data_IF_411151923496
#
_entry.id   IF_411151923496
#
_cell.length_a   1.000
_cell.length_b   1.000
_cell.length_c   1.000
_cell.angle_alpha   90.00
_cell.angle_beta   90.00
_cell.angle_gamma   90.00
#
_symmetry.space_group_name_H-M   'P 1'
#
loop_
_entity.id
_entity.type
_entity.pdbx_description
1 polymer ?
#
# COMPACT_ATOMS: atom_id res chain seq x y z
N UNK A 1 -2.23 2.07 14.01
CA UNK A 1 -3.06 2.57 13.02
C UNK A 1 -2.36 3.11 11.04
N UNK A 2 -3.43 3.46 10.51
CA UNK A 2 -2.55 4.39 9.43
C UNK A 2 -2.14 6.17 9.62
N UNK A 3 -0.90 5.89 10.24
CA UNK A 3 -0.34 7.83 10.89
C UNK A 3 0.17 8.18 9.67
N UNK A 4 0.93 7.59 9.09
CA UNK A 4 1.68 7.95 7.53
C UNK A 4 1.32 7.65 6.58
N UNK A 5 1.17 9.32 5.79
CA UNK A 5 1.08 9.71 4.75
C UNK A 5 2.35 9.96 4.28
N UNK A 6 3.47 9.46 3.45
CA UNK A 6 4.72 9.92 3.12
C UNK A 6 4.33 10.28 2.27
N UNK A 7 5.12 12.13 2.06
CA UNK A 7 5.49 12.73 0.75
C UNK A 7 6.30 12.30 -0.11
N UNK A 8 6.95 10.92 0.55
CA UNK A 8 8.36 10.54 -0.41
C UNK A 8 7.28 9.75 -1.95
N UNK A 9 8.04 10.12 -2.86
CA UNK A 9 8.38 9.74 -4.16
C UNK A 9 8.84 7.90 -4.09
N UNK A 10 8.36 7.03 -3.59
CA UNK A 10 9.21 6.01 -4.19
C UNK A 10 9.17 5.67 -5.67
N UNK A 11 10.47 6.24 -6.47
CA UNK A 11 10.45 6.08 -7.78
C UNK A 11 10.22 5.42 -8.41
N UNK A 12 9.24 4.64 -8.18
CA UNK A 12 8.68 3.79 -9.31
C UNK A 12 7.73 2.58 -8.21
N UNK A 13 6.20 2.08 -8.08
CA UNK A 13 5.46 0.66 -7.79
C UNK A 13 5.00 0.83 -9.07
N UNK A 14 4.04 -0.89 -8.84
CA UNK A 14 2.85 -0.62 -9.54
C UNK A 14 1.83 -0.22 -9.65
N UNK A 15 1.99 0.78 -8.78
CA UNK A 15 0.28 1.45 -8.87
C UNK A 15 0.62 2.90 -9.86
N UNK A 16 2.14 3.14 -10.28
CA UNK A 16 2.12 4.72 -11.35
C UNK A 16 1.62 4.25 -12.32
N UNK A 17 1.41 3.54 -13.11
CA UNK A 17 0.70 3.33 -14.33
C UNK A 17 -0.44 3.55 -14.05
N UNK A 18 -1.51 3.17 -13.59
CA UNK A 18 -3.10 3.05 -13.22
C UNK A 18 -3.06 4.84 -12.60
N UNK A 19 -2.37 5.34 -11.81
CA UNK A 19 -2.25 6.66 -11.32
C UNK A 19 -2.38 7.30 -12.72
N UNK A 20 -0.91 7.29 -13.80
CA UNK A 20 -0.87 8.04 -15.32
C UNK A 20 -2.45 7.62 -15.94
N UNK A 21 -2.65 6.37 -15.87
CA UNK A 21 -3.66 6.27 -16.86
C UNK A 21 -5.55 6.88 -16.39
N UNK A 22 -5.08 7.75 -15.39
CA UNK A 22 -6.03 8.13 -14.63
C UNK A 22 -6.94 7.11 -13.80
N UNK A 23 -6.81 5.91 -13.72
CA UNK A 23 -7.29 5.17 -12.81
C UNK A 23 -6.88 5.47 -11.06
N UNK A 24 -7.64 5.15 -9.97
CA UNK A 24 -7.69 5.10 -9.14
C UNK A 24 -6.37 4.16 -8.63
N UNK A 25 -5.51 4.51 -7.86
CA UNK A 25 -4.04 3.69 -7.64
C UNK A 25 -3.77 4.30 -6.29
N UNK A 26 -3.31 3.30 -5.50
CA UNK A 26 -3.18 3.34 -4.24
C UNK A 26 -1.72 2.59 -3.57
N UNK A 27 -0.28 3.07 -3.02
CA UNK A 27 0.15 2.66 -2.26
C UNK A 27 0.34 2.14 -0.77
N UNK A 28 -0.27 1.34 -0.34
CA UNK A 28 0.06 0.88 1.23
C UNK A 28 1.35 1.03 1.55
N UNK A 29 1.72 2.14 2.05
CA UNK A 29 3.20 2.31 3.20
C UNK A 29 2.73 2.08 4.18
N UNK A 30 3.98 0.96 4.91
CA UNK A 30 4.13 -0.02 6.26
C UNK A 30 5.01 1.06 6.78
N UNK A 31 4.46 1.12 8.33
CA UNK A 31 5.94 1.48 9.48
C UNK A 31 6.97 1.36 9.37
N UNK A 32 8.18 1.82 9.33
CA UNK A 32 9.17 1.96 9.08
C UNK A 32 10.37 0.77 10.34
N UNK A 33 9.23 -0.17 11.10
CA UNK A 33 9.48 -1.32 12.05
C UNK A 33 9.88 -2.24 11.53
N UNK A 34 11.06 -2.94 11.35
CA UNK A 34 11.52 -4.08 10.15
C UNK A 34 11.44 -3.66 8.75
N UNK A 35 12.01 -4.49 7.42
CA UNK A 35 11.60 -4.15 6.53
C UNK A 35 12.62 -3.54 5.75
N UNK A 36 13.43 -2.33 6.50
CA UNK A 36 14.10 -1.41 6.35
C UNK A 36 15.80 -2.15 5.36
N UNK A 37 15.61 -3.66 5.15
CA UNK A 37 16.73 -4.13 4.71
C UNK A 37 16.43 -4.53 3.29
N UNK A 38 15.19 -3.97 2.75
CA UNK A 38 14.91 -3.83 1.10
C UNK A 38 16.11 -3.62 0.51
N UNK A 39 16.32 -4.69 -0.74
CA UNK A 39 17.80 -4.42 -1.43
C UNK A 39 18.99 -4.63 -0.74
N UNK A 40 19.17 -5.33 0.39
CA UNK A 40 20.35 -5.92 1.21
C UNK A 40 20.08 -7.31 1.80
N UNK A 41 21.45 -7.57 1.92
CA UNK A 41 21.31 -9.27 2.45
C UNK A 41 20.83 -9.11 4.02
N UNK A 42 20.16 -8.37 4.65
CA UNK A 42 19.47 -8.33 6.11
C UNK A 42 17.68 -8.32 5.82
N UNK A 43 17.53 -8.33 4.28
CA UNK A 43 16.07 -9.31 3.71
C UNK A 43 15.87 -10.41 3.99
N UNK A 44 15.42 -11.17 5.43
CA UNK A 44 15.29 -12.47 6.07
C UNK A 44 13.79 -12.70 5.95
N UNK A 45 13.49 -13.56 6.26
CA UNK A 45 12.10 -14.10 6.59
C UNK A 45 11.80 -14.00 8.16
N UNK A 46 12.93 -13.80 8.61
CA UNK A 46 13.01 -13.58 10.20
C UNK A 46 12.96 -12.22 10.82
N UNK A 47 12.82 -11.34 9.99
CA UNK A 47 12.61 -9.57 9.84
C UNK A 47 11.33 -9.18 10.04
N UNK A 48 10.77 -10.58 9.33
CA UNK A 48 8.98 -10.26 9.05
C UNK A 48 8.15 -9.73 10.34
N UNK A 49 7.68 -8.85 10.71
CA UNK A 49 6.86 -8.20 11.60
C UNK A 49 5.17 -8.57 11.58
N UNK A 50 5.26 -10.30 11.79
CA UNK A 50 4.11 -10.87 11.80
C UNK A 50 3.07 -10.10 12.22
N UNK A 51 3.13 -9.50 13.31
CA UNK A 51 1.64 -9.14 13.95
C UNK A 51 1.37 -7.50 12.99
N UNK A 52 2.20 -6.70 12.04
CA UNK A 52 1.75 -5.80 11.38
C UNK A 52 1.48 -6.69 10.23
N UNK A 53 2.01 -7.59 9.41
CA UNK A 53 1.58 -8.16 8.51
C UNK A 53 0.21 -8.80 8.63
N UNK A 54 -0.37 -9.20 9.92
CA UNK A 54 -1.80 -9.43 9.83
C UNK A 54 -2.59 -8.54 9.78
N UNK A 55 -2.41 -7.00 10.49
CA UNK A 55 -3.10 -6.07 10.61
C UNK A 55 -2.91 -5.37 8.58
N UNK A 56 -1.54 -5.25 8.22
CA UNK A 56 -1.99 -5.12 6.49
C UNK A 56 -2.70 -5.97 5.78
N UNK A 57 -2.73 -7.07 6.25
CA UNK A 57 -3.56 -8.11 5.62
C UNK A 57 -5.29 -7.55 6.11
N UNK A 58 -5.66 -7.41 7.04
CA UNK A 58 -6.92 -7.00 7.37
C UNK A 58 -7.39 -5.69 6.62
N UNK A 59 -6.55 -4.68 6.72
CA UNK A 59 -6.65 -3.13 6.24
C UNK A 59 -6.89 -3.89 4.30
N UNK A 60 -6.43 -4.17 3.57
CA UNK A 60 -6.24 -4.04 2.40
C UNK A 60 -7.75 -5.11 2.27
N UNK A 61 -7.59 -6.20 2.99
CA UNK A 61 -8.86 -6.57 2.72
C UNK A 61 -10.14 -6.39 2.99
N UNK A 62 -10.83 -5.08 4.19
CA UNK A 62 -11.30 -4.46 4.29
C UNK A 62 -12.07 -3.63 2.73
N UNK A 63 -10.72 -2.62 2.81
CA UNK A 63 -10.68 -1.74 1.71
C UNK A 63 -11.17 -2.16 0.18
N UNK A 64 -10.57 -3.67 -0.06
CA UNK A 64 -11.40 -4.16 -1.10
C UNK A 64 -12.42 -4.74 -1.15
N UNK A 65 -13.35 -5.02 0.06
CA UNK A 65 -14.72 -5.85 0.30
C UNK A 65 -15.33 -4.48 0.49
N UNK A 66 -15.45 -3.60 0.81
CA UNK A 66 -15.81 -2.45 0.85
C UNK A 66 -16.11 -1.31 -0.67
N UNK A 67 -14.71 -1.41 -1.17
CA UNK A 67 -14.99 -0.67 -2.70
C UNK A 67 -15.51 -1.93 -3.84
N UNK A 68 -15.41 -3.00 -3.58
CA UNK A 68 -16.73 -4.34 -4.39
C UNK A 68 -17.63 -3.51 -4.20
N UNK A 69 -18.65 -3.71 -2.58
CA UNK A 69 -19.76 -2.92 -2.25
C UNK A 69 -20.36 -1.87 -2.98
N UNK A 70 -19.49 -0.45 -3.43
CA UNK A 70 -19.74 0.44 -3.78
C UNK A 70 -20.76 0.63 -4.62
N UNK A 71 -22.21 1.25 -5.00
CA UNK A 71 -22.88 1.72 -5.73
C UNK A 71 -22.41 2.37 -7.22
N UNK A 72 -21.70 2.96 -6.70
CA UNK A 72 -20.48 4.05 -7.55
C UNK A 72 -18.80 3.74 -7.65
N UNK A 73 -18.36 4.12 -8.77
CA UNK A 73 -17.21 3.91 -9.16
C UNK A 73 -16.50 4.85 -7.84
N UNK A 74 -15.08 4.17 -7.53
CA UNK A 74 -14.26 5.54 -6.85
C UNK A 74 -14.14 6.71 -7.54
N UNK A 75 -13.88 7.77 -7.15
CA UNK A 75 -13.27 9.07 -7.71
C UNK A 75 -12.13 8.89 -8.71
N UNK A 76 -12.47 9.48 -9.66
CA UNK A 76 -10.90 9.41 -10.91
C UNK A 76 -10.58 10.95 -10.84
N UNK A 77 -9.12 10.77 -11.15
CA UNK A 77 -8.24 11.64 -10.94
C UNK A 77 -9.04 12.92 -12.45
N UNK A 78 -9.14 14.58 -12.01
CA UNK A 78 -9.65 14.86 -13.46
C UNK A 78 -8.00 15.11 -13.97
N UNK A 79 -8.14 14.97 -15.52
CA UNK A 79 -7.23 15.31 -16.71
C UNK A 79 -7.20 16.78 -16.20
#
# INVERSE_FOLDING_TARGET
>A
GMTTIGSQSVGSTDHIPFDRAGLPAFQFLQDRVGGTGGHTNLDFYDTIPIEDIKKNAVIVASFVYHTAMLDQLLPKKKK
#
